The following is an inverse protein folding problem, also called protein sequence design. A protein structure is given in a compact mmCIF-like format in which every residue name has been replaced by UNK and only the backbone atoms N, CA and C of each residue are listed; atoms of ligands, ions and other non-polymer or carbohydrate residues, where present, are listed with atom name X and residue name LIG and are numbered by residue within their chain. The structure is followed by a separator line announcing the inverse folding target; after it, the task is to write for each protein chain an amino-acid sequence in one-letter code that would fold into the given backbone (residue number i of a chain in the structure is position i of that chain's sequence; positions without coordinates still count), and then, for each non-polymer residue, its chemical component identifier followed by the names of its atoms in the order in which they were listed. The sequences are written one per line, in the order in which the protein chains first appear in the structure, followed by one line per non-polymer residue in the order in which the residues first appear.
data_IF_672691761760
#
_entry.id   IF_672691761760
#
_cell.length_a   1.000
_cell.length_b   1.000
_cell.length_c   1.000
_cell.angle_alpha   90.00
_cell.angle_beta   90.00
_cell.angle_gamma   90.00
#
_symmetry.space_group_name_H-M   'P 1'
#
loop_
_entity.id
_entity.type
_entity.pdbx_description
1 polymer ?
#
# COMPACT_ATOMS: atom_id res chain seq x y z
N UNK A 1 1.48 -14.65 8.27
CA UNK A 1 2.16 -13.06 9.26
C UNK A 1 1.95 -11.83 8.48
N UNK A 2 2.87 -11.84 7.31
CA UNK A 2 2.72 -10.37 6.88
C UNK A 2 1.60 -10.01 6.56
N UNK A 3 0.36 -10.45 6.01
CA UNK A 3 -0.91 -10.39 5.70
C UNK A 3 -1.83 -9.45 6.89
N UNK A 4 -1.33 -10.24 8.72
CA UNK A 4 -2.16 -9.75 9.10
C UNK A 4 -1.18 -8.29 10.02
N UNK A 5 -0.02 -7.92 9.34
CA UNK A 5 0.88 -6.97 9.83
C UNK A 5 0.40 -5.67 9.15
N UNK A 6 0.21 -6.17 7.51
CA UNK A 6 -0.35 -5.11 6.93
C UNK A 6 -1.76 -4.89 7.31
N UNK A 7 -2.75 -5.57 7.50
CA UNK A 7 -4.06 -5.89 8.29
C UNK A 7 -3.89 -4.87 9.65
N UNK A 8 -2.94 -5.28 10.04
CA UNK A 8 -3.49 -4.18 11.76
C UNK A 8 -2.65 -3.28 11.59
N UNK A 9 -1.58 -2.14 10.59
CA UNK A 9 -1.25 -1.23 10.49
C UNK A 9 -2.66 -0.55 9.40
N UNK A 10 -3.35 -0.99 8.79
CA UNK A 10 -4.63 -0.39 8.18
C UNK A 10 -5.25 0.04 8.83
N UNK A 11 -5.91 -1.47 9.91
CA UNK A 11 -6.86 -0.76 11.14
C UNK A 11 -6.34 0.67 11.71
N UNK A 12 -4.94 0.44 12.31
CA UNK A 12 -4.47 1.49 13.52
C UNK A 12 -4.57 3.07 12.64
N UNK A 13 -4.36 2.88 11.17
CA UNK A 13 -4.47 4.14 10.51
C UNK A 13 -5.99 4.52 10.02
N UNK A 14 -6.56 3.28 10.57
CA UNK A 14 -7.87 3.65 10.41
C UNK A 14 -8.90 4.28 11.67
N UNK A 15 -8.52 3.60 12.51
CA UNK A 15 -9.01 4.07 14.07
C UNK A 15 -8.43 4.89 15.02
N UNK A 16 -8.02 6.10 14.06
CA UNK A 16 -6.81 7.32 14.78
C UNK A 16 -8.06 8.34 15.01
N UNK A 17 -8.38 8.60 16.37
CA UNK A 17 -9.40 9.78 17.19
C UNK A 17 -9.16 10.70 16.47
N UNK A 18 -8.29 11.09 15.98
CA UNK A 18 -7.88 12.65 15.03
C UNK A 18 -9.01 12.50 14.11
N UNK A 19 -8.73 11.81 13.57
CA UNK A 19 -9.45 11.63 11.83
C UNK A 19 -11.18 11.29 12.17
N UNK A 20 -11.37 10.96 13.36
CA UNK A 20 -12.62 10.67 13.57
C UNK A 20 -13.62 11.44 14.34
N UNK A 21 -12.54 12.71 14.68
CA UNK A 21 -13.07 14.31 15.18
C UNK A 21 -13.69 15.18 14.10
N UNK A 22 -12.82 15.12 13.12
CA UNK A 22 -12.89 15.82 12.33
C UNK A 22 -14.38 15.44 11.68
N UNK A 23 -14.82 14.25 11.95
CA UNK A 23 -16.14 13.53 11.07
C UNK A 23 -17.30 14.21 11.88
N UNK A 24 -17.64 14.37 13.28
CA UNK A 24 -18.30 15.18 13.86
C UNK A 24 -18.87 16.41 13.63
N UNK A 25 -17.73 17.40 13.35
CA UNK A 25 -18.13 18.64 13.01
C UNK A 25 -18.28 18.81 11.31
N UNK A 26 -18.25 17.70 10.12
CA UNK A 26 -18.48 17.85 8.75
C UNK A 26 -19.91 17.02 7.97
N UNK A 27 -20.59 16.56 8.96
CA UNK A 27 -21.67 15.82 9.36
C UNK A 27 -23.05 17.07 8.50
N UNK A 28 -22.66 18.38 8.15
CA UNK A 28 -23.48 18.89 7.70
C UNK A 28 -23.69 19.60 6.13
N UNK A 29 -22.28 19.66 5.39
CA UNK A 29 -22.83 19.85 3.93
C UNK A 29 -21.59 19.53 3.22
N UNK A 30 -20.78 19.53 3.64
CA UNK A 30 -19.38 18.73 2.58
C UNK A 30 -19.13 17.93 2.24
N UNK A 31 -18.49 17.30 0.94
CA UNK A 31 -17.70 15.97 0.59
C UNK A 31 -16.10 16.10 1.02
N UNK A 32 -16.18 14.84 2.22
CA UNK A 32 -14.97 14.62 2.19
C UNK A 32 -13.85 14.11 1.82
N UNK A 33 -12.69 14.54 2.44
CA UNK A 33 -11.73 14.05 1.08
C UNK A 33 -11.62 12.53 1.14
N UNK A 34 -12.05 11.77 -0.15
CA UNK A 34 -12.22 10.31 0.05
C UNK A 34 -11.44 9.73 -0.28
N UNK A 35 -9.98 10.29 -1.13
CA UNK A 35 -9.16 9.52 -1.52
C UNK A 35 -8.07 9.02 -0.64
N UNK A 36 -7.53 9.37 0.51
CA UNK A 36 -7.21 9.09 1.84
C UNK A 36 -7.90 7.78 2.19
N UNK A 37 -8.49 8.06 2.94
CA UNK A 37 -9.45 6.79 2.81
C UNK A 37 -9.71 5.56 2.08
N UNK A 38 -9.91 5.87 0.99
CA UNK A 38 -9.68 4.81 -0.09
C UNK A 38 -8.42 4.12 -0.64
N UNK A 39 -7.01 4.60 0.14
CA UNK A 39 -6.28 4.24 -0.02
C UNK A 39 -6.28 3.17 1.46
N UNK A 40 -6.47 3.63 2.58
CA UNK A 40 -6.51 2.71 3.81
C UNK A 40 -7.55 1.36 3.33
N UNK A 41 -8.56 1.88 2.94
CA UNK A 41 -9.61 1.02 2.59
C UNK A 41 -8.97 -0.19 1.40
N UNK A 42 -8.17 0.25 0.65
CA UNK A 42 -7.32 -0.72 -0.38
C UNK A 42 -6.41 -1.21 0.55
N UNK A 43 -5.86 -0.81 1.55
CA UNK A 43 -4.41 -1.62 2.80
C UNK A 43 -5.47 -2.39 3.44
N UNK A 44 -6.45 -2.56 3.92
CA UNK A 44 -7.47 -3.12 4.78
C UNK A 44 -7.82 -4.44 3.79
N UNK A 45 -8.04 -4.20 2.55
CA UNK A 45 -9.01 -5.12 1.41
C UNK A 45 -7.50 -6.33 0.84
N UNK A 46 -6.41 -5.60 0.68
CA UNK A 46 -5.02 -6.59 0.93
C UNK A 46 -4.64 -7.22 1.83
N UNK A 47 -4.61 -6.53 3.18
CA UNK A 47 -4.44 -7.31 4.02
C UNK A 47 -5.20 -8.35 4.65
N UNK A 48 -6.36 -8.47 4.46
CA UNK A 48 -7.24 -9.13 4.79
C UNK A 48 -7.19 -10.29 3.78
N UNK A 49 -7.15 -10.15 1.99
CA UNK A 49 -6.57 -11.39 1.30
C UNK A 49 -5.49 -12.09 1.33
N UNK A 50 -4.18 -11.39 1.82
CA UNK A 50 -3.63 -12.23 2.47
C UNK A 50 -3.35 -12.75 3.94
N UNK A 51 -4.19 -12.51 4.31
CA UNK A 51 -4.35 -13.55 5.63
C UNK A 51 -5.18 -14.39 5.21
N UNK A 52 -5.85 -14.36 4.83
CA UNK A 52 -7.17 -15.45 4.21
C UNK A 52 -6.60 -16.76 3.52
N UNK A 53 -6.26 -15.94 2.10
CA UNK A 53 -5.14 -17.10 1.49
C UNK A 53 -3.98 -17.67 1.94
N UNK A 54 -3.38 -16.74 3.06
CA UNK A 54 -2.16 -17.46 3.30
C UNK A 54 -2.93 -18.17 4.95
N UNK A 55 -3.86 -18.38 5.54
CA UNK A 55 -3.93 -19.44 6.08
C UNK A 55 -4.62 -20.78 5.80
N UNK A 56 -5.16 -20.54 4.46
CA UNK A 56 -5.51 -21.37 3.62
C UNK A 56 -4.19 -22.40 3.26
N UNK A 57 -3.27 -21.48 2.72
CA UNK A 57 -2.41 -22.28 2.12
C UNK A 57 -1.44 -22.77 3.01
N UNK A 58 -1.35 -22.46 4.56
CA UNK A 58 -0.44 -23.33 5.24
C UNK A 58 -1.16 -24.45 6.21
N UNK A 59 -2.88 -24.01 6.49
CA UNK A 59 -3.40 -24.88 7.11
C UNK A 59 -3.81 -25.98 6.16
N UNK A 60 -3.68 -25.76 4.72
CA UNK A 60 -3.82 -26.86 4.11
C UNK A 60 -2.97 -27.85 4.08
N UNK A 61 -1.94 -27.14 3.84
CA UNK A 61 -0.17 -28.08 4.38
C UNK A 61 -0.81 -28.94 5.26
N UNK A 62 -0.51 -28.68 6.43
CA UNK A 62 -0.47 -28.58 7.71
C UNK A 62 -1.60 -30.16 8.01
N UNK A 63 -2.76 -29.80 7.65
CA UNK A 63 -4.24 -31.28 7.36
C UNK A 63 -3.89 -31.74 6.20
N UNK A 64 -3.19 -32.18 5.31
CA UNK A 64 -3.28 -32.86 4.46
C UNK A 64 -4.33 -32.45 3.75
N UNK A 65 -5.05 -31.38 3.58
CA UNK A 65 -6.55 -31.64 3.01
C UNK A 65 -7.02 -31.23 1.97
N UNK A 66 -6.83 -31.96 0.69
CA UNK A 66 -7.48 -31.78 -0.91
C UNK A 66 -8.29 -30.87 -0.75
N UNK A 67 -9.83 -30.61 -0.09
CA UNK A 67 -10.47 -29.68 -0.51
C UNK A 67 -9.74 -27.86 -0.21
N UNK A 68 -9.16 -27.74 1.21
CA UNK A 68 -8.40 -27.17 1.71
C UNK A 68 -7.33 -26.14 0.72
N UNK A 69 -6.65 -27.36 0.09
CA UNK A 69 -5.94 -27.39 -0.99
C UNK A 69 -6.09 -26.66 -2.03
N UNK A 70 -7.17 -26.92 -2.49
CA UNK A 70 -8.10 -26.71 -4.02
C UNK A 70 -9.10 -25.71 -3.97
N UNK A 71 -9.32 -25.14 -2.41
CA UNK A 71 -9.53 -23.49 -2.13
C UNK A 71 -8.21 -22.70 -2.55
N UNK A 72 -7.50 -22.94 -1.52
CA UNK A 72 -6.14 -22.11 -1.86
C UNK A 72 -5.62 -22.22 -3.59
N UNK A 73 -5.60 -22.97 -4.42
CA UNK A 73 -5.42 -23.30 -5.55
C UNK A 73 -6.20 -22.01 -6.58
N UNK A 74 -7.65 -22.11 -6.39
CA UNK A 74 -8.75 -21.69 -7.00
C UNK A 74 -8.73 -19.93 -6.14
N UNK A 75 -8.15 -19.68 -5.06
CA UNK A 75 -7.97 -18.34 -4.97
C UNK A 75 -6.60 -17.53 -5.58
N UNK A 76 -5.86 -18.49 -5.56
CA UNK A 76 -4.79 -18.07 -6.24
C UNK A 76 -4.86 -17.76 -7.78
N UNK A 77 -5.59 -18.64 -8.61
CA UNK A 77 -5.97 -18.22 -9.58
C UNK A 77 -6.86 -17.08 -10.65
N UNK A 78 -7.94 -16.86 -9.59
CA UNK A 78 -8.54 -15.77 -9.11
C UNK A 78 -7.65 -14.05 -8.99
N UNK A 79 -6.88 -14.62 -8.02
CA UNK A 79 -5.72 -13.20 -7.73
C UNK A 79 -4.95 -13.02 -9.29
N UNK A 80 -4.23 -14.45 -9.74
CA UNK A 80 -3.58 -13.89 -11.05
C UNK A 80 -4.51 -13.17 -12.06
N UNK A 81 -6.04 -13.84 -12.24
CA UNK A 81 -6.20 -12.86 -13.08
C UNK A 81 -6.77 -11.88 -12.68
N UNK A 82 -7.02 -11.08 -11.70
CA UNK A 82 -7.15 -9.92 -11.40
C UNK A 82 -5.41 -9.47 -10.93
N UNK A 83 -4.72 -9.86 -10.66
CA UNK A 83 -3.34 -8.98 -11.95
C UNK A 83 -3.48 -8.48 -12.82
N UNK A 84 -3.26 -9.70 -13.42
CA UNK A 84 -3.17 -9.19 -14.72
C UNK A 84 -4.74 -8.15 -14.93
N UNK A 85 -5.73 -8.25 -14.95
CA UNK A 85 -6.56 -7.15 -14.81
C UNK A 85 -6.24 -5.88 -14.44
N UNK A 86 -5.44 -6.16 -13.64
CA UNK A 86 -5.61 -4.73 -12.61
C UNK A 86 -3.72 -4.13 -13.61
N UNK A 87 -2.92 -4.71 -14.15
CA UNK A 87 -1.77 -4.30 -14.14
C UNK A 87 -2.08 -4.09 -15.47
N UNK A 88 -3.06 -4.43 -16.16
CA UNK A 88 -3.39 -3.76 -17.90
C UNK A 88 -4.16 -2.39 -17.80
N UNK A 89 -5.13 -2.55 -16.72
CA UNK A 89 -5.75 -1.31 -16.45
C UNK A 89 -4.77 0.14 -16.01
N UNK A 90 -3.90 -0.40 -14.95
CA UNK A 90 -3.31 0.55 -14.39
C UNK A 90 -1.90 1.19 -15.37
N UNK A 91 -1.57 0.03 -16.13
CA UNK A 91 -0.80 0.57 -17.61
C UNK A 91 -1.44 1.77 -18.28
N UNK A 92 -2.90 1.54 -18.73
CA UNK A 92 -3.34 2.20 -19.47
C UNK A 92 -3.79 3.93 -18.83
N UNK A 93 -4.25 3.47 -17.07
CA UNK A 93 -4.64 4.78 -16.40
C UNK A 93 -3.41 4.88 -15.67
N UNK A 94 -2.20 4.95 -16.11
CA UNK A 94 -1.32 5.75 -15.34
C UNK A 94 -1.19 6.64 -14.82
N UNK A 95 -1.43 7.69 -15.63
CA UNK A 95 -1.36 9.14 -15.57
C UNK A 95 -2.43 9.61 -14.47
N UNK A 96 -3.80 8.50 -14.53
CA UNK A 96 -4.88 8.75 -13.52
C UNK A 96 -4.56 8.66 -12.18
N UNK A 97 -3.79 7.15 -12.08
CA UNK A 97 -3.46 6.44 -10.98
C UNK A 97 -2.26 7.71 -9.76
N UNK A 98 -0.99 8.04 -10.76
CA UNK A 98 -0.17 9.42 -9.99
C UNK A 98 -1.28 10.44 -9.55
N UNK A 99 -2.73 10.98 -10.26
CA UNK A 99 -2.66 12.09 -9.79
C UNK A 99 -3.27 11.40 -8.40
N UNK A 100 -4.31 10.07 -8.24
CA UNK A 100 -5.06 9.57 -7.61
C UNK A 100 -3.81 9.70 -6.17
N UNK A 101 -2.57 8.96 -6.64
CA UNK A 101 -1.86 8.66 -5.16
C UNK A 101 -1.19 10.35 -4.70
N UNK A 102 -0.62 11.17 -5.76
CA UNK A 102 -0.87 12.85 -5.50
C UNK A 102 -1.92 13.18 -4.04
N UNK A 103 -2.81 13.15 -5.05
CA UNK A 103 -4.34 13.58 -3.63
C UNK A 103 -4.13 12.91 -2.52
N UNK A 104 -3.80 11.11 -2.58
CA UNK A 104 -3.68 10.58 -1.10
C UNK A 104 -2.70 11.16 -0.42
N UNK A 105 -1.36 11.31 -1.17
CA UNK A 105 -0.58 12.12 -0.26
C UNK A 105 -0.86 13.48 0.16
N UNK A 106 -1.48 14.71 -0.54
CA UNK A 106 -1.55 16.03 -0.12
C UNK A 106 -2.47 16.05 1.14
N UNK A 107 -3.42 14.72 1.03
CA UNK A 107 -4.69 14.96 2.10
C UNK A 107 -3.89 14.17 3.36
N UNK A 108 -2.97 12.82 3.11
CA UNK A 108 -2.05 12.40 3.98
C UNK A 108 -1.16 13.67 4.97
N UNK A 109 -0.60 14.23 4.14
CA UNK A 109 0.40 15.96 4.72
C UNK A 109 -0.38 16.44 5.15
N UNK A 110 -1.84 17.29 4.57
CA UNK A 110 -2.36 17.99 5.45
C UNK A 110 -2.55 17.57 6.77
N UNK A 111 -3.37 16.11 6.89
CA UNK A 111 -3.39 15.31 8.19
C UNK A 111 -2.20 15.57 8.99
N UNK A 112 -0.93 15.05 8.68
CA UNK A 112 0.45 15.49 9.38
C UNK A 112 0.68 16.69 9.52
N UNK A 113 -0.11 17.68 8.98
CA UNK A 113 0.42 19.39 9.47
C UNK A 113 -0.35 19.54 10.76
N UNK A 114 -2.13 19.62 10.48
CA UNK A 114 -2.64 19.79 11.67
C UNK A 114 -2.72 18.93 12.98
N UNK A 115 -1.72 17.54 13.24
CA UNK A 115 -1.63 17.38 13.91
C UNK A 115 -0.66 18.04 15.10
N UNK A 116 -1.06 17.87 15.96
CA UNK A 116 -0.30 19.19 17.44
C UNK A 116 0.44 17.83 18.02
N UNK A 117 0.27 16.61 18.27
CA UNK A 117 0.57 16.01 18.92
C UNK A 117 1.61 14.92 18.18
N UNK A 118 2.93 14.30 18.57
CA UNK A 118 3.17 13.25 18.26
C UNK A 118 3.00 11.99 17.93
N UNK A 119 2.19 12.14 18.34
CA UNK A 119 1.42 10.50 18.06
C UNK A 119 0.36 10.67 16.71
N UNK A 120 0.46 11.19 15.85
CA UNK A 120 -0.68 11.15 14.59
C UNK A 120 -0.26 10.04 13.10
N UNK A 121 -1.26 9.73 12.73
CA UNK A 121 -1.37 7.91 11.89
C UNK A 121 -0.51 8.99 10.70
N UNK A 122 -1.00 10.52 10.45
CA UNK A 122 -0.66 10.80 9.40
C UNK A 122 1.38 11.18 9.03
N UNK A 123 1.19 11.40 10.50
CA UNK A 123 2.82 11.53 10.28
C UNK A 123 3.62 10.41 9.91
N UNK A 124 3.04 8.87 10.32
CA UNK A 124 4.09 8.07 9.87
C UNK A 124 3.90 7.83 8.21
N UNK A 125 2.87 7.40 8.11
CA UNK A 125 2.45 7.71 6.02
C UNK A 125 3.34 9.01 6.05
N UNK A 126 3.93 9.66 6.32
CA UNK A 126 4.12 11.15 4.88
C UNK A 126 5.94 10.70 5.46
N UNK A 127 5.89 10.44 6.32
CA UNK A 127 7.85 9.77 6.27
C UNK A 127 8.21 8.80 5.76
N UNK A 128 7.30 7.72 5.75
CA UNK A 128 7.43 6.60 5.15
C UNK A 128 7.79 7.47 3.31
N UNK A 129 6.47 7.77 3.11
CA UNK A 129 6.60 8.74 1.93
C UNK A 129 7.94 9.54 1.73
N UNK A 130 8.68 10.36 2.23
CA UNK A 130 9.33 11.09 2.19
C UNK A 130 10.46 10.42 2.50
N UNK A 131 10.75 9.01 3.36
CA UNK A 131 12.30 7.95 3.24
C UNK A 131 11.94 7.19 1.75
N UNK A 132 10.94 6.15 1.52
CA UNK A 132 10.99 5.94 0.43
C UNK A 132 11.26 6.39 -0.87
N UNK A 133 10.76 7.91 -1.51
CA UNK A 133 10.73 8.69 -2.81
C UNK A 133 12.02 9.64 -2.56
N UNK A 134 13.10 9.82 -1.58
CA UNK A 134 13.75 10.73 -0.91
C UNK A 134 13.09 12.13 -1.22
N UNK A 135 12.32 12.66 -0.89
CA UNK A 135 10.98 13.50 -1.36
C UNK A 135 11.10 14.32 0.07
N UNK A 136 10.66 15.48 0.07
CA UNK A 136 9.87 16.13 1.36
C UNK A 136 9.40 17.79 0.85
N UNK A 137 7.71 17.38 1.09
CA UNK A 137 6.52 18.08 0.79
C UNK A 137 5.83 18.46 -0.99
N UNK A 138 4.84 18.68 -0.80
CA UNK A 138 4.06 18.71 -1.94
C UNK A 138 4.41 19.85 -2.86
N UNK A 139 4.32 19.88 -4.11
CA UNK A 139 4.77 21.07 -5.16
C UNK A 139 3.86 22.07 -4.91
N UNK A 140 4.17 22.65 -3.78
CA UNK A 140 3.21 24.05 -3.56
C UNK A 140 4.33 24.96 -2.15
N UNK A 141 3.82 26.25 -2.39
CA UNK A 141 4.66 26.86 -1.13
C UNK A 141 4.63 26.25 0.47
N UNK A 142 3.99 25.81 1.13
CA UNK A 142 3.97 25.20 2.45
C UNK A 142 4.93 23.92 1.55
N UNK A 143 5.01 23.15 0.87
CA UNK A 143 6.15 21.90 1.12
C UNK A 143 7.30 22.83 0.74
N UNK A 144 7.60 23.54 -0.10
CA UNK A 144 8.94 24.17 -0.16
C UNK A 144 9.56 25.11 1.63
N UNK A 145 8.82 25.38 2.47
CA UNK A 145 8.93 25.53 3.74
C UNK A 145 8.78 24.81 4.74
N UNK A 146 8.51 23.42 4.53
CA UNK A 146 8.02 21.91 5.40
C UNK A 146 9.26 22.19 6.20
N UNK A 147 10.40 22.01 5.64
CA UNK A 147 11.56 20.84 5.71
C UNK A 147 12.30 22.52 7.34
N UNK A 148 11.58 23.86 6.76
CA UNK A 148 12.34 25.04 7.45
C UNK A 148 11.51 25.15 9.08
N UNK A 149 10.27 24.20 9.32
CA UNK A 149 9.19 24.30 10.25
C UNK A 149 9.23 23.28 10.86
N UNK A 150 9.73 21.98 10.05
CA UNK A 150 9.01 20.37 10.96
C UNK A 150 10.19 19.31 9.96
N UNK A 151 11.51 19.58 10.26
CA UNK A 151 12.41 18.83 10.08
C UNK A 151 12.04 17.53 10.23
N UNK A 152 11.28 17.14 11.59
CA UNK A 152 11.76 15.65 12.17
C UNK A 152 10.28 14.66 10.95
N UNK A 153 9.79 15.25 9.79
CA UNK A 153 9.14 14.83 8.72
C UNK A 153 9.98 14.39 7.78
N UNK A 154 11.09 15.11 7.38
CA UNK A 154 12.14 14.94 6.14
C UNK A 154 13.12 14.27 6.43
N UNK A 155 13.73 13.45 5.32
CA UNK A 155 14.92 12.62 5.04
C UNK A 155 15.95 13.85 6.24
N UNK A 156 16.54 13.39 7.02
CA UNK A 156 17.81 13.54 7.53
C UNK A 156 18.75 13.61 6.50
N UNK A 157 18.83 14.73 5.61
CA UNK A 157 20.54 14.87 4.93
C UNK A 157 21.34 15.91 6.00
N UNK A 158 22.74 15.67 5.44
CA UNK A 158 24.12 16.19 6.70
C UNK A 158 23.69 17.83 6.73
N UNK A 159 22.72 18.66 6.02
CA UNK A 159 22.47 20.22 5.98
C UNK A 159 21.18 20.49 5.58
N UNK A 160 19.91 21.50 6.57
CA UNK A 160 19.32 21.59 6.23
C UNK A 160 19.64 22.61 4.96
N UNK A 161 20.53 23.35 4.51
CA UNK A 161 20.33 23.92 3.44
C UNK A 161 20.25 23.23 2.09
N UNK A 162 21.06 22.04 2.28
CA UNK A 162 20.83 21.20 0.95
C UNK A 162 19.38 20.52 1.40
N UNK A 163 18.86 20.00 2.17
CA UNK A 163 17.31 19.76 1.87
C UNK A 163 16.82 20.74 1.17
N UNK A 164 17.27 22.07 1.85
CA UNK A 164 15.91 22.93 0.77
C UNK A 164 16.38 23.30 -0.51
N UNK A 165 17.64 22.85 -1.09
CA UNK A 165 18.20 23.41 -2.10
C UNK A 165 18.15 21.78 -3.29
N UNK A 166 18.16 20.62 -2.33
CA UNK A 166 17.95 19.36 -3.23
C UNK A 166 17.07 18.40 -2.70
N UNK A 167 15.84 18.97 -2.23
CA UNK A 167 14.36 18.43 -2.01
C UNK A 167 14.11 18.67 -3.24
N UNK A 168 13.70 17.23 -4.07
CA UNK A 168 13.00 17.29 -5.23
C UNK A 168 10.89 17.48 -4.40
N UNK A 169 10.04 17.97 -4.63
CA UNK A 169 8.97 17.46 -4.23
C UNK A 169 8.31 16.36 -4.73
N UNK A 170 7.34 15.71 -4.12
CA UNK A 170 6.90 14.30 -3.71
C UNK A 170 6.05 14.46 -5.16
N UNK A 171 5.51 15.15 -5.64
CA UNK A 171 4.56 15.44 -6.34
C UNK A 171 5.59 14.81 -7.94
N UNK A 172 6.88 15.64 -8.29
CA UNK A 172 7.32 15.16 -9.40
C UNK A 172 8.04 13.86 -8.96
N UNK A 173 8.21 13.45 -7.74
CA UNK A 173 9.02 12.02 -7.81
C UNK A 173 7.75 10.85 -8.01
N UNK A 174 6.71 11.18 -7.59
CA UNK A 174 5.34 10.38 -8.07
C UNK A 174 5.49 10.74 -9.56
N UNK A 175 5.16 11.75 -10.24
CA UNK A 175 5.26 11.71 -11.67
C UNK A 175 6.46 10.92 -11.97
N UNK A 176 7.63 11.02 -11.81
CA UNK A 176 8.71 10.16 -12.59
C UNK A 176 8.70 8.62 -12.03
N UNK A 177 7.92 8.39 -10.99
CA UNK A 177 8.21 6.63 -10.67
C UNK A 177 6.82 6.48 -11.87
N UNK A 178 5.58 7.11 -12.53
CA UNK A 178 4.95 6.81 -13.42
C UNK A 178 5.10 6.71 -14.51
N UNK A 179 6.05 7.91 -14.88
CA UNK A 179 6.49 8.01 -16.23
C UNK A 179 8.02 7.48 -16.58
N UNK A 180 9.24 7.82 -15.82
CA UNK A 180 10.37 7.31 -16.00
C UNK A 180 10.46 5.90 -15.30
N UNK A 181 10.05 5.84 -13.99
CA UNK A 181 10.23 4.42 -13.50
C UNK A 181 9.22 3.66 -13.41
N UNK A 182 8.77 3.71 -14.32
CA UNK A 182 7.63 2.87 -14.51
C UNK A 182 8.17 1.28 -14.73
N UNK A 183 8.76 1.54 -15.58
CA UNK A 183 9.79 -0.57 -14.92
C UNK A 183 9.96 -1.03 -13.65
N UNK A 184 10.18 -0.05 -12.69
CA UNK A 184 10.42 -0.66 -11.46
C UNK A 184 8.88 -1.28 -10.97
N UNK A 185 7.64 -0.83 -10.88
CA UNK A 185 6.76 -1.14 -10.53
C UNK A 185 6.02 -2.54 -10.93
N UNK A 186 6.23 -2.24 -12.58
CA UNK A 186 6.46 -3.80 -13.61
C UNK A 186 7.15 -4.93 -13.46
N UNK A 187 8.40 -4.24 -12.50
CA UNK A 187 9.51 -5.93 -12.22
C UNK A 187 8.69 -5.88 -10.70
N UNK A 188 8.18 -5.15 -9.75
CA UNK A 188 7.76 -5.81 -8.87
C UNK A 188 6.16 -6.22 -9.23
N UNK A 189 5.65 -6.22 -10.27
CA UNK A 189 4.38 -7.28 -10.70
C UNK A 189 4.95 -8.35 -11.29
N UNK A 190 5.90 -8.95 -12.01
CA UNK A 190 6.61 -9.61 -12.47
C UNK A 190 6.93 -10.82 -11.71
N UNK A 191 7.71 -10.24 -10.36
CA UNK A 191 8.19 -10.73 -9.22
C UNK A 191 7.06 -12.20 -8.45
N UNK A 192 5.71 -10.93 -8.43
CA UNK A 192 4.64 -11.62 -7.47
C UNK A 192 3.60 -12.78 -8.78
N UNK A 193 3.58 -12.14 -9.33
CA UNK A 193 3.17 -12.74 -10.90
C UNK A 193 3.69 -14.29 -10.92
N UNK A 194 5.18 -14.09 -10.79
CA UNK A 194 6.38 -15.72 -11.25
C UNK A 194 5.85 -16.31 -9.47
N UNK A 195 5.82 -15.72 -8.48
CA UNK A 195 5.77 -16.11 -7.59
C UNK A 195 4.13 -16.94 -7.21
N UNK A 196 3.12 -16.46 -7.77
CA UNK A 196 2.06 -17.36 -7.71
C UNK A 196 2.10 -18.00 -8.59
N UNK A 197 2.30 -18.51 -9.43
CA UNK A 197 2.70 -19.29 -10.60
C UNK A 197 3.44 -20.22 -9.86
N UNK A 198 4.20 -20.34 -9.50
CA UNK A 198 5.05 -21.60 -8.56
C UNK A 198 4.20 -22.00 -7.02
N UNK A 199 3.64 -20.94 -6.36
CA UNK A 199 2.53 -21.40 -5.80
C UNK A 199 1.37 -22.46 -6.39
N UNK A 200 0.80 -22.03 -7.24
CA UNK A 200 -0.16 -22.93 -7.89
C UNK A 200 0.45 -24.09 -8.52
N UNK A 201 1.91 -24.34 -8.91
CA UNK A 201 2.55 -25.64 -9.17
C UNK A 201 2.67 -26.33 -7.85
N UNK A 202 3.22 -25.73 -6.72
CA UNK A 202 3.40 -26.19 -5.79
C UNK A 202 1.94 -26.85 -4.89
N UNK A 203 0.93 -26.37 -5.03
CA UNK A 203 0.06 -26.46 -4.47
C UNK A 203 -0.40 -27.72 -5.32
N UNK A 204 -0.96 -28.13 -6.32
CA UNK A 204 -0.87 -29.24 -7.60
C UNK A 204 -0.55 -30.23 -7.02
N UNK A 205 1.27 -29.74 -6.96
CA UNK A 205 2.21 -31.44 -6.31
C UNK A 205 1.23 -31.80 -5.75
N UNK A 206 1.37 -31.00 -4.41
CA UNK A 206 1.31 -31.72 -3.17
C UNK A 206 -0.69 -32.17 -3.14
N UNK A 207 -1.19 -31.56 -3.91
CA UNK A 207 -2.62 -32.07 -3.55
C UNK A 207 -2.43 -33.41 -4.54
N UNK A 208 -1.66 -33.50 -5.53
CA UNK A 208 -1.35 -34.76 -6.14
C UNK A 208 -0.82 -35.84 -5.54
N UNK A 209 0.44 -35.25 -4.54
CA UNK A 209 0.79 -36.42 -3.48
C UNK A 209 0.11 -36.91 -2.38
N UNK A 210 -1.12 -36.21 -1.94
CA UNK A 210 -1.84 -36.48 -1.00
C UNK A 210 -2.73 -37.63 -1.54
N UNK A 211 -3.37 -37.10 -2.74
CA UNK A 211 -4.52 -38.24 -3.21
C UNK A 211 -3.41 -39.57 -3.60
N UNK A 212 -2.06 -39.55 -3.98
CA UNK A 212 -1.76 -40.86 -4.22
C UNK A 212 -1.69 -41.57 -2.89
N UNK A 213 -1.24 -40.94 -1.74
CA UNK A 213 -0.56 -41.50 -0.50
C UNK A 213 -1.83 -41.59 0.44
N UNK A 214 -2.87 -41.84 -0.04
CA UNK A 214 -4.58 -42.08 0.59
C UNK A 214 -4.98 -43.15 0.14
N UNK A 215 -4.44 -44.01 -0.65
CA UNK A 215 -4.50 -45.61 -1.01
C UNK A 215 -3.71 -46.18 -0.04
N UNK A 216 -2.99 -46.26 0.31
CA UNK A 216 -2.50 -47.21 1.80
C UNK A 216 -3.33 -46.99 3.33
#
# INVERSE_FOLDING_TARGET
LAGGIILGVALWLRHDSQTTNILYLQLGDKQAPNTFYVGIYILIAVGAVMMFVGFLGCYGAIQESQCLLGTFFTCLVILFACEVAAGIWGFVNKDQIAKDVKQFYDQAFQQALMAESETNNGKAVVKTFHETLDCCGPDNAIGAITPLWRDDLCPKKDSVLKSIMESSNCHKKIDELFSGKLYLIGIAAIVVAVIMIFEMILSMVLCCGIRNSSVY
#
